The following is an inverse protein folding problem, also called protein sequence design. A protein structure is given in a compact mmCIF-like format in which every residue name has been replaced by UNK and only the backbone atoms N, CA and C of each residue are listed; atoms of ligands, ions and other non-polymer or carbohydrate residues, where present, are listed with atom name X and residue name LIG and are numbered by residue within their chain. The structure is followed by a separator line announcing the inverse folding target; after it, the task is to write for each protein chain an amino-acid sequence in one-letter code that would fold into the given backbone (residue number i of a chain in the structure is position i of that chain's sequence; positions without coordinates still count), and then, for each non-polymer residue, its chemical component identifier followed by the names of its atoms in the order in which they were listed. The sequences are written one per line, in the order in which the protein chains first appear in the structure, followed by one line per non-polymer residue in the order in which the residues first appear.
data_IF_257286759249
#
_entry.id   IF_257286759249
#
_cell.length_a   1.000
_cell.length_b   1.000
_cell.length_c   1.000
_cell.angle_alpha   90.00
_cell.angle_beta   90.00
_cell.angle_gamma   90.00
#
_symmetry.space_group_name_H-M   'P 1'
#
loop_
_entity.id
_entity.type
_entity.pdbx_description
1 polymer ?
#
# COMPACT_ATOMS: atom_id res chain seq x y z
N UNK A 1 1.70 -5.84 -16.74
CA UNK A 1 1.70 -4.99 -15.05
C UNK A 1 0.36 -3.67 -14.98
N UNK A 2 -0.46 -4.41 -13.92
CA UNK A 2 -1.55 -3.35 -13.70
C UNK A 2 -1.16 -2.47 -12.59
N UNK A 3 -1.50 -1.05 -12.33
CA UNK A 3 -1.16 -0.26 -11.49
C UNK A 3 -2.44 0.50 -10.91
N UNK A 4 -3.02 -0.04 -9.38
CA UNK A 4 -4.34 0.28 -8.49
C UNK A 4 -3.73 1.57 -7.97
N UNK A 5 -4.51 2.47 -8.24
CA UNK A 5 -4.55 4.20 -7.75
C UNK A 5 -4.85 3.59 -6.11
N UNK A 6 -4.37 4.42 -5.01
CA UNK A 6 -4.66 4.67 -3.39
C UNK A 6 -4.28 6.13 -3.13
N UNK A 7 -4.98 6.84 -2.62
CA UNK A 7 -4.46 8.04 -1.57
C UNK A 7 -3.20 7.82 -0.51
N UNK A 8 -2.21 8.37 -0.53
CA UNK A 8 -1.78 8.51 0.22
C UNK A 8 -1.48 9.15 1.80
N UNK A 9 -1.59 8.70 2.91
CA UNK A 9 -1.85 9.09 4.41
C UNK A 9 -0.40 9.42 4.62
N UNK A 10 0.47 9.91 3.95
CA UNK A 10 1.52 11.07 4.92
C UNK A 10 0.94 12.28 4.53
N UNK A 11 1.96 13.67 4.94
CA UNK A 11 1.88 15.28 5.07
C UNK A 11 0.71 15.58 4.11
N UNK A 12 1.88 15.55 3.09
CA UNK A 12 1.74 15.57 1.40
C UNK A 12 0.41 14.76 1.42
N UNK A 13 -0.82 15.15 0.71
CA UNK A 13 -1.90 14.72 -0.43
C UNK A 13 -1.15 13.87 -1.47
N UNK A 14 -0.98 13.43 -2.18
CA UNK A 14 -0.42 12.58 -3.01
C UNK A 14 -1.29 10.98 -3.53
N UNK A 15 -1.34 10.45 -4.78
CA UNK A 15 -1.73 9.49 -5.13
C UNK A 15 -0.87 8.67 -5.37
N UNK A 16 -0.84 7.47 -4.40
CA UNK A 16 0.28 6.18 -5.16
C UNK A 16 -0.46 5.23 -5.78
N UNK A 17 0.40 4.46 -6.50
CA UNK A 17 -0.27 3.76 -7.60
C UNK A 17 0.95 2.32 -7.26
N UNK A 18 0.35 1.31 -7.02
CA UNK A 18 0.94 -0.06 -6.52
C UNK A 18 0.90 -1.06 -7.72
N UNK A 19 1.59 -1.81 -8.24
CA UNK A 19 1.53 -2.98 -8.97
C UNK A 19 1.02 -4.37 -7.80
N UNK A 20 -0.22 -4.81 -7.94
CA UNK A 20 -0.85 -6.07 -7.10
C UNK A 20 0.50 -6.85 -7.05
N UNK A 21 1.01 -7.23 -8.41
CA UNK A 21 1.78 -8.64 -8.09
C UNK A 21 3.34 -8.63 -7.22
N UNK A 22 3.18 -7.07 -6.73
CA UNK A 22 4.43 -6.98 -5.79
C UNK A 22 3.76 -7.13 -4.46
N UNK A 23 2.58 -7.13 -4.28
CA UNK A 23 1.93 -6.90 -2.57
C UNK A 23 2.23 -8.13 -1.80
N UNK A 24 2.70 -8.09 -0.56
CA UNK A 24 3.38 -9.01 0.44
C UNK A 24 2.55 -8.76 1.02
N UNK A 25 1.67 -7.89 1.61
CA UNK A 25 1.06 -7.88 3.02
C UNK A 25 0.08 -6.75 2.84
N UNK A 26 -0.84 -6.38 3.33
CA UNK A 26 -1.69 -5.62 3.68
C UNK A 26 -2.01 -5.20 5.35
N UNK A 27 -1.92 -4.35 6.13
CA UNK A 27 -2.34 -4.26 7.65
C UNK A 27 -2.37 -2.85 7.98
N UNK A 28 -3.64 -2.91 8.81
CA UNK A 28 -3.92 -1.98 9.71
C UNK A 28 -3.54 -1.45 10.75
N UNK A 29 -3.46 -0.06 10.52
CA UNK A 29 -3.01 1.13 11.92
C UNK A 29 -3.78 1.83 11.92
N UNK A 30 -3.83 3.02 13.34
CA UNK A 30 -4.73 3.14 13.81
C UNK A 30 -5.42 4.02 12.45
N UNK A 31 -4.39 5.07 11.72
CA UNK A 31 -5.19 6.07 11.26
C UNK A 31 -4.45 5.84 9.38
N UNK A 32 -4.16 4.26 9.24
CA UNK A 32 -4.05 4.14 7.76
C UNK A 32 -3.82 2.75 7.80
N UNK A 33 -3.99 2.34 6.64
CA UNK A 33 -3.87 0.99 6.07
C UNK A 33 -2.31 0.99 5.56
N UNK A 34 -1.09 0.22 5.56
CA UNK A 34 -0.13 -0.02 5.07
C UNK A 34 -0.12 -1.28 4.10
N UNK A 35 0.58 -0.87 2.77
CA UNK A 35 0.78 -2.18 2.21
C UNK A 35 1.98 -1.82 1.77
N UNK A 36 2.56 -3.29 2.04
CA UNK A 36 3.79 -3.62 1.98
C UNK A 36 3.89 -4.71 0.60
N UNK A 37 5.44 -4.21 0.13
CA UNK A 37 5.64 -5.02 -1.09
C UNK A 37 7.22 -5.54 -1.13
N UNK A 38 6.80 -5.85 -2.25
CA UNK A 38 8.24 -6.95 -2.40
C UNK A 38 9.61 -6.34 -2.99
N UNK A 39 9.61 -5.02 -2.22
CA UNK A 39 11.23 -4.50 -2.28
C UNK A 39 11.80 -3.91 -1.39
N UNK A 40 12.73 -4.63 -0.91
CA UNK A 40 13.76 -4.27 0.29
C UNK A 40 14.02 -2.53 0.64
N UNK A 41 13.86 -2.22 1.85
CA UNK A 41 14.16 -1.35 2.36
C UNK A 41 16.09 -1.21 2.36
N UNK A 42 16.50 -0.41 2.53
CA UNK A 42 18.18 -0.48 3.45
C UNK A 42 18.47 -0.70 4.52
N UNK A 43 17.56 -1.72 4.97
CA UNK A 43 18.18 -1.96 6.29
C UNK A 43 16.88 -3.52 6.11
N UNK A 44 16.76 -4.22 4.85
CA UNK A 44 16.08 -5.03 4.54
C UNK A 44 14.40 -5.17 5.04
N UNK A 45 14.31 -4.53 5.81
CA UNK A 45 12.87 -4.47 6.36
C UNK A 45 12.02 -4.65 4.58
N UNK A 46 10.73 -4.87 4.88
CA UNK A 46 10.04 -4.66 3.67
C UNK A 46 9.53 -3.31 3.67
N UNK A 47 9.54 -2.52 1.99
CA UNK A 47 8.48 -1.31 1.97
C UNK A 47 7.42 -0.99 1.77
N UNK A 48 6.84 -0.20 2.14
CA UNK A 48 5.56 -0.09 2.61
C UNK A 48 5.06 1.51 2.04
N UNK A 49 3.78 1.31 1.64
CA UNK A 49 2.69 2.69 1.37
C UNK A 49 2.06 2.67 2.02
N UNK A 50 1.95 3.53 3.29
CA UNK A 50 0.80 4.11 3.82
C UNK A 50 -0.60 4.70 2.84
N UNK A 51 -1.54 4.28 2.78
CA UNK A 51 -2.79 4.24 2.51
C UNK A 51 -3.97 4.97 3.28
N UNK A 52 -5.07 6.09 2.99
CA UNK A 52 -6.08 6.52 4.04
C UNK A 52 -7.34 5.40 3.70
N UNK A 53 -7.45 4.41 2.45
CA UNK A 53 -8.08 3.46 2.37
C UNK A 53 -8.49 2.59 3.52
N UNK A 54 -9.43 1.90 3.99
CA UNK A 54 -9.23 0.48 4.76
C UNK A 54 -9.00 -0.44 4.22
N UNK A 55 -8.59 -1.80 5.24
CA UNK A 55 -7.89 -2.60 4.44
C UNK A 55 -9.05 -3.31 3.44
N UNK A 56 -10.42 -3.05 3.91
CA UNK A 56 -11.41 -4.16 2.58
C UNK A 56 -11.09 -2.95 1.65
N UNK A 57 -11.40 -1.94 1.61
CA UNK A 57 -11.62 -1.05 0.16
C UNK A 57 -9.99 -1.54 -0.40
N UNK A 58 -8.62 -1.92 0.68
CA UNK A 58 -7.52 -1.97 -0.55
C UNK A 58 -7.25 -3.73 -0.73
N UNK A 59 -8.14 -4.27 0.23
CA UNK A 59 -7.86 -5.86 -0.34
C UNK A 59 -8.71 -6.09 -1.75
N UNK A 60 -9.88 -5.40 -1.54
CA UNK A 60 -10.89 -5.51 -2.69
C UNK A 60 -10.24 -4.60 -4.09
N UNK A 61 -9.37 -3.17 -3.76
CA UNK A 61 -8.95 -3.36 -5.27
C UNK A 61 -7.53 -3.99 -5.70
N UNK A 62 -7.02 -4.45 -4.93
CA UNK A 62 -5.49 -5.03 -5.22
C UNK A 62 -6.19 -6.56 -5.82
N UNK A 63 -7.15 -7.29 -5.26
CA UNK A 63 -7.85 -8.95 -5.97
C UNK A 63 -8.89 -8.36 -7.16
N UNK A 64 -9.01 -7.27 -7.66
CA UNK A 64 -10.38 -6.91 -8.29
C UNK A 64 -9.31 -7.13 -9.84
#
# INVERSE_FOLDING_TARGET
MKLVPFQYAGHNPAMVYINPEQVVAVREFANSTHIHVAAPQKDGAPSYYPVRETVDEVVKKLTA
#
